data_IF_612692930968
#
_entry.id   IF_612692930968
#
_cell.length_a   1.000
_cell.length_b   1.000
_cell.length_c   1.000
_cell.angle_alpha   90.00
_cell.angle_beta   90.00
_cell.angle_gamma   90.00
#
_symmetry.space_group_name_H-M   'P 1'
#
loop_
_entity.id
_entity.type
_entity.pdbx_description
1 polymer ?
#
# COMPACT_ATOMS: atom_id res chain seq x y z
N UNK A 1 -29.65 4.43 -7.40
CA UNK A 1 -27.57 4.23 -7.78
C UNK A 1 -27.88 4.53 -9.27
N UNK A 2 -27.32 5.59 -9.83
CA UNK A 2 -27.17 5.91 -10.96
C UNK A 2 -25.38 5.82 -11.28
N UNK A 3 -25.26 5.12 -12.75
CA UNK A 3 -23.99 4.25 -13.13
C UNK A 3 -22.89 5.36 -12.71
N UNK A 4 -22.99 6.91 -12.43
CA UNK A 4 -21.96 7.94 -12.07
C UNK A 4 -21.57 7.92 -10.59
N UNK A 5 -22.07 7.21 -9.92
CA UNK A 5 -21.81 6.72 -8.24
C UNK A 5 -21.00 6.03 -8.25
N UNK A 6 -21.26 4.73 -8.32
CA UNK A 6 -20.39 3.69 -8.74
C UNK A 6 -19.09 4.03 -9.32
N UNK A 7 -19.12 4.84 -10.35
CA UNK A 7 -18.01 5.02 -10.77
C UNK A 7 -16.66 6.36 -9.96
N UNK A 8 -17.49 6.95 -9.30
CA UNK A 8 -16.86 7.66 -8.51
C UNK A 8 -16.36 6.83 -6.99
N UNK A 9 -16.97 5.88 -6.64
CA UNK A 9 -16.41 5.33 -5.54
C UNK A 9 -15.42 4.42 -5.72
N UNK A 10 -15.73 3.66 -7.52
CA UNK A 10 -14.43 2.74 -7.58
C UNK A 10 -13.12 3.52 -8.23
N UNK A 11 -13.14 5.06 -8.27
CA UNK A 11 -11.72 5.77 -8.25
C UNK A 11 -11.42 6.30 -6.97
N UNK A 12 -12.23 6.85 -6.08
CA UNK A 12 -11.48 6.90 -4.50
C UNK A 12 -11.22 5.25 -3.87
N UNK A 13 -11.90 4.13 -4.50
CA UNK A 13 -11.25 3.12 -3.43
C UNK A 13 -9.89 2.79 -4.62
N UNK A 14 -9.65 2.98 -5.93
CA UNK A 14 -8.36 3.00 -6.38
C UNK A 14 -7.27 4.07 -5.97
N UNK A 15 -7.21 5.52 -5.48
CA UNK A 15 -6.67 6.29 -5.11
C UNK A 15 -6.62 6.06 -3.50
N UNK A 16 -7.48 5.18 -2.56
CA UNK A 16 -7.01 4.74 -1.17
C UNK A 16 -5.96 3.86 -1.66
N UNK A 17 -6.30 2.93 -2.32
CA UNK A 17 -4.93 1.59 -2.84
C UNK A 17 -3.84 1.94 -2.75
N UNK A 18 -3.55 2.52 -3.94
CA UNK A 18 -2.33 3.47 -4.21
C UNK A 18 -1.94 4.44 -2.87
N UNK A 19 -2.46 5.03 -2.30
CA UNK A 19 -2.31 6.02 -1.10
C UNK A 19 -1.66 4.35 0.10
N UNK A 20 -2.32 4.06 0.01
CA UNK A 20 -2.04 2.75 0.95
C UNK A 20 -0.71 1.70 1.01
N UNK A 21 -0.91 1.59 -0.45
CA UNK A 21 0.68 0.93 -0.92
C UNK A 21 1.66 1.82 -1.20
N UNK A 22 1.64 2.80 -1.43
CA UNK A 22 2.89 3.72 -1.68
C UNK A 22 3.68 4.05 -0.82
N UNK A 23 3.31 4.39 0.52
CA UNK A 23 4.34 3.74 1.60
C UNK A 23 5.65 2.60 1.19
N UNK A 24 5.05 0.99 1.43
CA UNK A 24 5.43 -0.02 1.27
C UNK A 24 6.28 -0.31 0.17
N UNK A 25 5.44 0.08 -1.00
CA UNK A 25 6.36 -0.36 -2.71
C UNK A 25 7.41 0.72 -2.66
N UNK A 26 7.54 2.15 -2.11
CA UNK A 26 8.74 2.84 -2.11
C UNK A 26 9.57 2.10 -1.30
N UNK A 27 9.32 1.38 -0.25
CA UNK A 27 10.12 1.27 0.78
C UNK A 27 10.77 0.05 0.22
N UNK A 28 10.39 -0.89 -0.26
CA UNK A 28 11.09 -1.97 -0.84
C UNK A 28 11.75 -1.95 -1.98
N UNK A 29 11.09 -0.91 -2.65
CA UNK A 29 12.15 -0.64 -3.91
C UNK A 29 13.22 0.11 -4.00
N UNK A 30 13.47 0.86 -2.92
CA UNK A 30 14.77 1.80 -2.74
C UNK A 30 15.61 0.81 -1.73
N UNK A 31 14.99 -0.16 -0.68
CA UNK A 31 15.96 -1.56 -0.31
C UNK A 31 16.31 -2.58 -1.05
N UNK A 32 15.30 -2.91 -2.43
CA UNK A 32 15.62 -3.50 -3.25
C UNK A 32 16.83 -3.51 -4.58
N UNK A 33 16.43 -2.35 -4.82
CA UNK A 33 17.75 -1.62 -5.47
C UNK A 33 18.70 -1.14 -4.94
N UNK A 34 19.14 -1.32 -3.28
CA UNK A 34 20.32 -1.20 -3.01
C UNK A 34 20.59 -2.59 -2.69
N UNK A 35 19.78 -3.43 -2.48
CA UNK A 35 20.57 -4.83 -2.46
C UNK A 35 20.96 -5.31 -3.48
N UNK A 36 20.23 -4.76 -5.04
CA UNK A 36 20.58 -5.74 -5.91
C UNK A 36 22.04 -4.93 -6.85
N UNK A 37 22.35 -3.92 -6.04
CA UNK A 37 24.05 -2.97 -6.20
C UNK A 37 24.86 -3.86 -5.50
N UNK A 38 24.29 -4.23 -4.24
CA UNK A 38 25.65 -4.74 -3.33
C UNK A 38 25.99 -5.69 -3.96
N UNK A 39 25.08 -6.96 -4.45
CA UNK A 39 24.76 -8.34 -5.05
C UNK A 39 25.90 -8.22 -6.32
N UNK A 40 25.65 -6.90 -7.23
CA UNK A 40 26.27 -7.08 -8.61
C UNK A 40 27.58 -6.67 -8.21
N UNK A 41 28.03 -5.51 -7.29
CA UNK A 41 29.22 -5.29 -6.75
C UNK A 41 30.37 -6.58 -6.11
N UNK A 42 29.51 -7.52 -4.92
CA UNK A 42 30.05 -8.53 -4.83
C UNK A 42 30.16 -9.48 -5.38
N UNK A 43 29.61 -9.97 -6.49
CA UNK A 43 29.13 -11.17 -7.38
C UNK A 43 28.36 -11.84 -6.17
N UNK A 44 27.96 -11.40 -5.33
CA UNK A 44 27.21 -12.53 -4.42
C UNK A 44 25.77 -12.51 -5.20
N UNK A 45 25.39 -14.24 -5.23
CA UNK A 45 23.63 -13.85 -5.90
C UNK A 45 23.03 -15.29 -4.95
N UNK A 46 23.12 -15.05 -3.53
CA UNK A 46 22.12 -15.55 -2.70
C UNK A 46 20.96 -15.07 -2.82
N UNK A 47 19.96 -15.94 -3.17
CA UNK A 47 18.27 -15.46 -2.93
C UNK A 47 17.94 -14.72 -1.12
N UNK A 48 18.72 -15.52 -0.35
CA UNK A 48 18.38 -15.35 0.89
C UNK A 48 18.83 -13.72 1.26
N UNK A 49 19.88 -13.36 0.93
CA UNK A 49 20.07 -12.06 0.93
C UNK A 49 19.68 -10.95 0.19
N UNK A 50 18.76 -10.88 -0.84
CA UNK A 50 17.44 -10.29 -1.43
C UNK A 50 16.41 -10.16 -0.50
N UNK A 51 16.29 -11.73 -0.06
CA UNK A 51 14.52 -11.49 0.73
C UNK A 51 14.94 -10.76 2.21
N UNK A 52 15.75 -11.39 3.36
CA UNK A 52 15.70 -10.38 3.99
C UNK A 52 15.60 -9.06 4.49
N UNK A 53 16.70 -8.41 4.04
CA UNK A 53 16.48 -7.36 3.88
C UNK A 53 15.02 -6.09 3.57
N UNK A 54 14.73 -6.71 2.49
CA UNK A 54 13.08 -6.42 1.68
C UNK A 54 11.91 -6.49 2.78
N UNK A 55 12.09 -7.59 3.62
CA UNK A 55 11.21 -8.31 4.57
C UNK A 55 11.08 -6.94 5.39
N UNK A 56 12.56 -7.01 5.83
CA UNK A 56 12.51 -5.68 7.01
C UNK A 56 11.72 -4.36 6.89
N UNK A 57 12.82 -4.12 5.96
CA UNK A 57 11.77 -3.00 5.25
C UNK A 57 10.44 -2.82 5.02
N UNK A 58 9.49 -3.56 4.67
CA UNK A 58 8.20 -4.12 4.48
C UNK A 58 7.52 -3.83 5.84
N UNK A 59 8.07 -4.54 6.93
CA UNK A 59 7.76 -4.70 8.45
C UNK A 59 7.66 -3.32 9.01
N UNK A 60 9.09 -2.62 8.74
CA UNK A 60 9.28 -1.50 9.23
C UNK A 60 8.68 -0.36 8.68
N UNK A 61 8.29 0.09 7.25
CA UNK A 61 6.84 0.52 6.73
C UNK A 61 5.77 0.24 7.47
N UNK A 62 5.24 -0.82 7.42
CA UNK A 62 4.11 -1.19 8.10
C UNK A 62 3.85 -0.38 9.48
N UNK A 63 4.59 -0.96 10.29
CA UNK A 63 4.97 -0.77 11.61
C UNK A 63 4.83 1.07 11.71
N UNK A 64 5.47 2.02 11.09
CA UNK A 64 5.54 3.35 10.97
C UNK A 64 4.25 3.79 10.76
N UNK A 65 3.55 3.29 9.26
CA UNK A 65 2.58 3.68 8.65
C UNK A 65 1.53 3.30 8.81
N UNK A 66 1.25 2.18 9.66
CA UNK A 66 0.16 1.43 9.73
C UNK A 66 -1.03 1.71 10.95
N UNK A 67 -0.84 3.01 11.63
CA UNK A 67 -1.87 3.56 12.13
C UNK A 67 -2.77 4.27 11.54
N UNK A 68 -1.64 4.90 10.64
CA UNK A 68 -2.49 6.01 9.47
C UNK A 68 -3.03 5.35 7.98
N UNK A 69 -2.79 3.99 8.27
CA UNK A 69 -3.48 3.33 7.35
C UNK A 69 -4.77 2.86 7.96
N UNK A 70 -4.68 2.33 8.60
CA UNK A 70 -6.37 2.26 9.52
C UNK A 70 -6.99 3.13 9.60
N UNK A 71 -6.31 4.29 9.96
CA UNK A 71 -7.18 5.93 9.64
C UNK A 71 -8.01 5.76 8.43
N UNK A 72 -6.98 5.80 7.25
CA UNK A 72 -7.92 5.91 5.88
C UNK A 72 -8.29 4.76 5.68
N UNK A 73 -8.38 3.94 6.09
CA UNK A 73 -9.10 2.58 6.08
C UNK A 73 -10.77 2.45 6.56
N UNK A 74 -10.80 3.38 7.64
CA UNK A 74 -11.71 3.33 8.47
C UNK A 74 -12.77 4.61 7.82
N UNK A 75 -12.34 5.63 7.59
CA UNK A 75 -12.54 6.67 7.16
C UNK A 75 -13.56 6.20 5.78
N UNK A 76 -12.56 5.56 4.89
CA UNK A 76 -13.23 5.32 3.77
C UNK A 76 -14.78 4.42 3.91
N UNK A 77 -14.32 3.57 5.25
CA UNK A 77 -15.36 2.74 5.08
C UNK A 77 -16.64 3.41 5.64
N UNK A 78 -16.28 4.49 6.34
CA UNK A 78 -17.58 4.98 7.05
C UNK A 78 -18.00 5.91 5.47
N UNK A 79 -17.61 6.68 5.09
CA UNK A 79 -18.12 6.95 3.51
C UNK A 79 -18.67 5.87 2.80
N UNK A 80 -18.48 4.72 2.60
CA UNK A 80 -19.18 3.67 1.90
C UNK A 80 -20.29 3.69 2.57
N UNK A 81 -20.78 3.37 4.16
CA UNK A 81 -21.95 3.05 5.00
C UNK A 81 -22.52 4.21 4.65
N UNK A 82 -22.38 5.49 5.12
CA UNK A 82 -23.11 6.67 4.31
C UNK A 82 -23.33 6.90 3.40
N UNK A 83 -23.06 6.49 2.11
CA UNK A 83 -23.14 6.28 0.22
C UNK A 83 -24.79 4.91 0.57
N UNK A 84 -24.14 4.00 1.22
CA UNK A 84 -25.35 2.57 1.32
C UNK A 84 -26.96 3.33 1.82
N UNK A 85 -26.54 3.85 2.97
CA UNK A 85 -27.89 4.64 3.68
C UNK A 85 -28.43 5.40 3.22
N UNK A 86 -27.98 6.43 1.98
CA UNK A 86 -28.71 7.63 1.26
C UNK A 86 -28.99 6.79 0.02
N UNK A 87 -28.57 5.42 -0.71
CA UNK A 87 -29.20 4.66 -1.51
C UNK A 87 -30.38 3.73 -0.98
N UNK A 88 -30.65 3.87 0.24
CA UNK A 88 -31.64 2.78 0.45
C UNK A 88 -32.89 2.96 0.95
N UNK A 89 -32.88 4.82 1.35
CA UNK A 89 -33.99 5.39 1.53
C UNK A 89 -35.10 5.88 0.10
#
# INVERSE_FOLDING_TARGET
>A
MQDGDLGLLLRDALLLILKLGGPPLAATLVVGLAVSLLQAVTQINEATLSFVPKALAIVATLLLTGGWMLGQLADFTRLLFDRLVASGG
#
